data_IF_378384447459
#
_entry.id   IF_378384447459
#
_cell.length_a   1.000
_cell.length_b   1.000
_cell.length_c   1.000
_cell.angle_alpha   90.00
_cell.angle_beta   90.00
_cell.angle_gamma   90.00
#
_symmetry.space_group_name_H-M   'P 1'
#
loop_
_entity.id
_entity.type
_entity.pdbx_description
1 polymer ?
#
# COMPACT_ATOMS: atom_id res chain seq x y z
N UNK A 1 -41.08 -0.24 -7.78
CA UNK A 1 -39.62 -0.20 -6.59
C UNK A 1 -38.39 -0.28 -7.85
N UNK A 2 -38.52 1.08 -7.54
CA UNK A 2 -37.01 1.30 -8.65
C UNK A 2 -35.57 1.25 -7.71
N UNK A 3 -35.19 0.28 -7.69
CA UNK A 3 -33.61 0.02 -6.62
C UNK A 3 -33.00 1.27 -7.43
N UNK A 4 -32.84 2.18 -6.18
CA UNK A 4 -31.94 3.61 -7.05
C UNK A 4 -30.53 3.42 -7.15
N UNK A 5 -30.23 3.44 -8.38
CA UNK A 5 -28.67 3.23 -8.90
C UNK A 5 -27.69 3.87 -8.27
N UNK A 6 -28.26 5.51 -7.46
CA UNK A 6 -27.28 6.41 -7.07
C UNK A 6 -26.41 5.83 -5.44
N UNK A 7 -27.13 4.65 -4.78
CA UNK A 7 -26.57 4.18 -3.78
C UNK A 7 -25.38 3.10 -4.09
N UNK A 8 -25.88 2.92 -5.35
CA UNK A 8 -24.05 1.91 -5.58
C UNK A 8 -23.00 2.85 -5.78
N UNK A 9 -23.66 4.15 -6.75
CA UNK A 9 -22.66 5.04 -7.39
C UNK A 9 -21.42 5.86 -6.40
N UNK A 10 -22.62 6.10 -5.70
CA UNK A 10 -21.83 6.42 -3.60
C UNK A 10 -21.33 6.02 -3.17
N UNK A 11 -21.29 4.52 -2.94
CA UNK A 11 -20.70 3.48 -2.43
C UNK A 11 -18.93 3.14 -3.30
N UNK A 12 -19.21 3.32 -4.36
CA UNK A 12 -17.87 3.61 -5.43
C UNK A 12 -17.32 4.57 -5.48
N UNK A 13 -18.18 5.66 -4.62
CA UNK A 13 -17.22 6.96 -5.06
C UNK A 13 -16.37 7.12 -3.23
N UNK A 14 -16.84 6.43 -2.69
CA UNK A 14 -16.08 6.23 -1.01
C UNK A 14 -15.11 6.02 -1.63
N UNK A 15 -15.03 4.43 -2.01
CA UNK A 15 -14.25 3.46 -2.18
C UNK A 15 -13.02 4.29 -2.92
N UNK A 16 -13.35 4.79 -3.87
CA UNK A 16 -12.24 5.73 -4.80
C UNK A 16 -11.95 6.57 -4.38
N UNK A 17 -12.53 7.47 -3.60
CA UNK A 17 -11.72 8.59 -2.80
C UNK A 17 -11.07 8.12 -2.03
N UNK A 18 -10.96 7.41 -0.64
CA UNK A 18 -10.60 6.53 -0.23
C UNK A 18 -9.27 5.76 -0.70
N UNK A 19 -9.33 5.51 -2.07
CA UNK A 19 -8.32 5.12 -2.73
C UNK A 19 -7.53 6.12 -3.49
N UNK A 20 -7.76 7.27 -3.26
CA UNK A 20 -6.50 8.02 -4.09
C UNK A 20 -5.48 8.97 -2.88
N UNK A 21 -6.30 8.39 -1.36
CA UNK A 21 -4.75 9.26 -0.64
C UNK A 21 -3.75 7.76 -0.45
N UNK A 22 -4.43 6.68 -0.75
CA UNK A 22 -3.17 5.30 -0.48
C UNK A 22 -2.45 4.78 -1.50
N UNK A 23 -2.39 5.78 -2.54
CA UNK A 23 -1.58 5.62 -3.60
C UNK A 23 0.01 5.88 -3.48
N UNK A 24 0.04 6.99 -2.26
CA UNK A 24 1.29 7.83 -1.65
C UNK A 24 2.22 6.43 -1.34
N UNK A 25 1.61 5.27 -1.05
CA UNK A 25 2.52 4.70 0.07
C UNK A 25 3.79 3.85 -1.02
N UNK A 26 4.25 4.39 -1.84
CA UNK A 26 5.18 4.24 -3.13
C UNK A 26 5.77 5.79 -3.46
N UNK A 27 5.13 6.79 -2.69
CA UNK A 27 5.61 8.11 -2.57
C UNK A 27 6.23 8.29 -1.25
N UNK A 28 5.80 7.70 -0.34
CA UNK A 28 6.12 7.92 1.30
C UNK A 28 7.38 7.17 1.42
N UNK A 29 7.57 5.66 0.87
CA UNK A 29 8.88 4.96 0.62
C UNK A 29 10.05 5.91 -0.01
N UNK A 30 8.67 6.56 -1.11
CA UNK A 30 10.23 7.55 -2.09
C UNK A 30 10.73 8.61 -1.42
N UNK A 31 9.76 9.05 -0.24
CA UNK A 31 10.23 10.40 0.40
C UNK A 31 11.23 9.96 1.48
N UNK A 32 11.08 8.91 2.45
CA UNK A 32 12.19 8.29 3.22
C UNK A 32 13.24 7.66 2.09
N UNK A 33 12.87 7.21 1.14
CA UNK A 33 14.26 6.26 0.42
C UNK A 33 15.76 7.54 0.43
N UNK A 34 15.47 8.71 0.04
CA UNK A 34 16.76 9.65 -0.11
C UNK A 34 17.47 9.40 1.13
N UNK A 35 17.20 9.33 2.03
CA UNK A 35 18.18 8.95 3.64
C UNK A 35 18.13 8.31 4.37
N UNK A 36 17.65 6.77 3.54
CA UNK A 36 17.98 5.77 4.34
C UNK A 36 17.97 4.42 3.69
N UNK A 37 18.89 4.44 2.26
CA UNK A 37 19.14 3.73 1.62
C UNK A 37 20.30 2.95 1.91
N UNK A 38 21.44 3.65 2.41
CA UNK A 38 22.38 2.94 3.22
C UNK A 38 21.63 1.60 3.97
N UNK A 39 21.03 2.37 4.99
CA UNK A 39 20.31 1.45 6.38
C UNK A 39 19.64 0.41 5.51
N UNK A 40 18.81 0.38 4.73
CA UNK A 40 18.05 -0.64 3.51
C UNK A 40 18.98 -1.71 2.94
N UNK A 41 20.46 -1.01 2.37
CA UNK A 41 21.12 -2.11 2.01
C UNK A 41 22.08 -2.65 3.17
N UNK A 42 22.78 -2.17 4.36
CA UNK A 42 22.89 -2.79 5.74
C UNK A 42 22.38 -3.52 6.16
N UNK A 43 20.25 -3.32 6.11
CA UNK A 43 19.53 -4.51 6.80
C UNK A 43 19.43 -5.87 5.63
N UNK A 44 19.47 -5.65 4.37
CA UNK A 44 19.39 -6.66 3.49
C UNK A 44 20.42 -7.94 3.43
N UNK A 45 22.39 -6.64 3.49
CA UNK A 45 23.55 -7.65 3.46
C UNK A 45 23.19 -8.47 4.95
N UNK A 46 22.55 -7.95 5.84
CA UNK A 46 23.34 -8.56 7.26
C UNK A 46 21.88 -9.64 7.31
N UNK A 47 20.78 -9.98 6.46
CA UNK A 47 19.47 -10.60 6.38
C UNK A 47 19.48 -11.50 5.76
N UNK A 48 20.26 -11.43 4.33
CA UNK A 48 20.54 -12.22 2.91
C UNK A 48 21.65 -12.96 2.88
N UNK A 49 22.45 -12.33 4.06
CA UNK A 49 24.25 -12.68 4.28
C UNK A 49 25.18 -12.33 2.88
N UNK A 50 24.89 -11.50 2.26
CA UNK A 50 25.07 -11.19 0.79
C UNK A 50 26.56 -10.85 0.91
N UNK A 51 27.50 -11.24 -0.32
CA UNK A 51 28.88 -11.31 -0.63
C UNK A 51 29.15 -9.58 -0.67
N UNK A 52 30.14 -8.94 -0.69
CA UNK A 52 30.39 -7.86 -1.04
C UNK A 52 30.03 -7.30 -2.44
N UNK A 53 30.37 -8.47 -3.22
CA UNK A 53 29.95 -8.30 -5.08
C UNK A 53 28.29 -7.81 -5.04
N UNK A 54 27.41 -8.84 -4.31
CA UNK A 54 26.63 -8.91 -4.05
C UNK A 54 25.66 -7.54 -3.11
N UNK A 55 26.46 -7.16 -2.40
CA UNK A 55 26.10 -5.85 -2.02
C UNK A 55 26.22 -4.89 -2.84
N UNK A 56 27.31 -4.80 -3.36
CA UNK A 56 27.53 -3.98 -4.28
C UNK A 56 26.75 -3.57 -5.61
N UNK A 57 26.00 -5.10 -6.18
CA UNK A 57 25.50 -5.01 -7.69
C UNK A 57 23.45 -4.31 -7.09
N UNK A 58 23.39 -4.99 -5.81
CA UNK A 58 21.58 -4.34 -5.17
C UNK A 58 21.93 -2.91 -4.70
N UNK A 59 23.18 -2.47 -4.05
CA UNK A 59 23.07 -0.94 -4.06
C UNK A 59 23.24 0.22 -5.11
N UNK A 60 24.32 -0.23 -6.55
CA UNK A 60 23.37 0.06 -7.87
C UNK A 60 22.34 -0.21 -8.11
N UNK A 61 21.29 -0.83 -7.92
CA UNK A 61 20.26 -1.56 -8.03
C UNK A 61 19.42 -0.28 -7.71
N UNK A 62 19.52 -0.22 -6.13
CA UNK A 62 19.06 0.26 -5.21
C UNK A 62 18.85 1.76 -5.85
N UNK A 63 20.16 2.00 -6.36
CA UNK A 63 20.29 3.91 -6.58
C UNK A 63 19.42 4.48 -7.59
N UNK A 64 19.76 3.06 -8.89
CA UNK A 64 19.18 3.26 -10.58
C UNK A 64 17.39 3.28 -10.10
N UNK A 65 16.80 2.85 -9.28
CA UNK A 65 15.46 2.37 -8.62
C UNK A 65 15.07 4.09 -8.37
N UNK A 66 15.56 4.27 -7.26
CA UNK A 66 15.62 5.43 -6.49
C UNK A 66 15.72 6.86 -7.51
N UNK A 67 16.77 6.95 -8.04
CA UNK A 67 16.64 7.56 -9.32
C UNK A 67 15.61 8.16 -9.76
N UNK A 68 15.17 6.34 -10.51
CA UNK A 68 14.22 6.36 -11.60
C UNK A 68 12.56 7.24 -11.05
N UNK A 69 12.98 6.55 -9.46
CA UNK A 69 11.27 7.29 -9.20
C UNK A 69 11.72 9.30 -8.69
N UNK A 70 12.79 9.64 -8.41
CA UNK A 70 12.90 10.96 -8.27
C UNK A 70 12.22 11.52 -9.46
N UNK A 71 13.22 10.92 -10.45
CA UNK A 71 12.91 11.99 -12.09
C UNK A 71 11.21 11.32 -12.34
N UNK A 72 10.91 10.32 -11.71
CA UNK A 72 9.42 10.53 -12.05
C UNK A 72 8.75 11.60 -11.48
N UNK A 73 8.79 11.83 -9.84
CA UNK A 73 8.29 12.78 -9.18
C UNK A 73 8.45 14.07 -9.66
N UNK A 74 10.02 14.27 -10.31
CA UNK A 74 9.65 15.43 -10.78
C UNK A 74 9.75 15.82 -12.26
N UNK A 75 9.04 15.18 -13.21
CA UNK A 75 8.14 14.72 -14.25
C UNK A 75 6.58 15.44 -14.10
N UNK A 76 6.29 14.74 -12.92
CA UNK A 76 4.77 14.51 -12.44
C UNK A 76 4.47 15.76 -11.31
N UNK A 77 5.72 16.46 -11.21
CA UNK A 77 5.27 17.84 -10.28
C UNK A 77 5.23 19.12 -10.81
N UNK A 78 6.24 18.80 -12.55
CA UNK A 78 6.32 20.01 -13.15
C UNK A 78 5.17 20.92 -13.88
N UNK A 79 4.15 20.31 -14.05
CA UNK A 79 3.38 21.14 -14.92
C UNK A 79 1.84 20.60 -14.00
N UNK A 80 1.00 21.13 -12.98
CA UNK A 80 -0.20 20.93 -12.98
C UNK A 80 -1.18 20.26 -13.95
N UNK A 81 -0.98 20.77 -14.92
CA UNK A 81 -1.38 20.96 -16.02
C UNK A 81 -1.49 19.28 -16.99
N UNK A 82 -0.56 18.92 -17.13
CA UNK A 82 0.08 17.61 -17.45
C UNK A 82 0.33 16.90 -16.79
N UNK A 83 -0.28 16.83 -15.62
CA UNK A 83 -0.28 15.87 -14.49
C UNK A 83 -0.94 14.58 -15.12
N UNK A 84 -0.26 13.54 -15.54
CA UNK A 84 -0.76 11.94 -16.04
C UNK A 84 0.03 10.73 -14.74
N UNK A 85 -1.18 10.61 -13.78
CA UNK A 85 -1.15 9.92 -13.01
C UNK A 85 -0.81 8.59 -13.57
N UNK A 86 -1.40 8.14 -14.42
CA UNK A 86 -1.11 6.77 -15.39
C UNK A 86 0.36 6.61 -15.92
N UNK A 87 0.71 7.21 -16.80
CA UNK A 87 2.17 7.36 -16.81
C UNK A 87 3.39 7.41 -15.61
N UNK A 88 3.00 7.98 -14.25
CA UNK A 88 3.39 7.98 -13.29
C UNK A 88 3.66 6.37 -12.98
N UNK A 89 2.29 6.13 -12.23
CA UNK A 89 2.11 5.05 -11.92
C UNK A 89 2.92 3.47 -12.70
N UNK A 90 2.54 3.80 -14.30
CA UNK A 90 3.34 2.74 -15.64
C UNK A 90 4.96 3.03 -15.00
N UNK A 91 5.47 3.92 -14.70
CA UNK A 91 7.06 4.32 -14.62
C UNK A 91 7.13 3.64 -13.18
N UNK A 92 6.66 3.78 -12.32
CA UNK A 92 6.85 3.55 -10.67
C UNK A 92 6.47 1.68 -10.99
N UNK A 93 5.98 0.92 -11.47
CA UNK A 93 5.79 -0.18 -11.76
C UNK A 93 6.90 -0.82 -12.77
N UNK A 94 6.87 -0.26 -13.26
CA UNK A 94 8.28 -0.32 -14.30
C UNK A 94 9.73 -0.38 -13.31
N UNK A 95 9.93 0.52 -12.83
CA UNK A 95 11.30 0.94 -11.97
C UNK A 95 11.43 0.19 -10.58
N UNK A 96 10.00 -0.61 -10.21
CA UNK A 96 9.83 -1.99 -9.29
C UNK A 96 10.28 -3.30 -9.93
N UNK A 97 9.76 -3.75 -11.16
CA UNK A 97 9.98 -4.72 -11.69
C UNK A 97 11.82 -5.00 -12.29
N UNK A 98 11.97 -3.82 -12.46
CA UNK A 98 12.95 -4.04 -13.00
C UNK A 98 14.37 -3.88 -12.12
N UNK A 99 14.46 -3.51 -10.49
CA UNK A 99 14.74 -3.96 -9.45
C UNK A 99 14.50 -5.53 -9.14
N UNK A 100 13.61 -5.94 -9.12
CA UNK A 100 13.49 -6.97 -8.84
C UNK A 100 14.48 -8.03 -9.63
N UNK A 101 14.44 -7.86 -10.79
CA UNK A 101 15.06 -8.58 -12.12
C UNK A 101 16.41 -8.36 -11.88
N UNK A 102 16.63 -7.41 -10.98
CA UNK A 102 18.38 -7.21 -10.59
C UNK A 102 18.30 -7.93 -9.31
N UNK A 103 17.95 -7.93 -8.40
CA UNK A 103 18.03 -8.10 -7.12
C UNK A 103 17.68 -10.13 -7.71
N UNK A 104 17.23 -10.53 -8.71
CA UNK A 104 17.11 -12.17 -8.84
C UNK A 104 17.72 -12.57 -9.41
N UNK A 105 18.83 -11.59 -10.03
CA UNK A 105 20.08 -12.10 -11.15
C UNK A 105 21.47 -11.92 -9.93
N UNK A 106 21.23 -11.21 -9.19
CA UNK A 106 22.33 -11.25 -8.13
C UNK A 106 22.44 -12.09 -7.06
N UNK A 107 21.27 -12.47 -6.25
CA UNK A 107 21.38 -13.42 -5.53
C UNK A 107 20.77 -14.87 -5.79
N UNK A 108 20.83 -15.84 -4.81
CA UNK A 108 20.44 -17.05 -4.84
C UNK A 108 18.55 -17.06 -4.94
N UNK A 109 18.61 -18.31 -5.39
CA UNK A 109 17.32 -18.68 -5.51
C UNK A 109 16.48 -19.17 -3.77
N UNK A 110 17.41 -19.51 -3.05
CA UNK A 110 16.93 -19.02 -1.40
C UNK A 110 17.05 -17.66 -0.49
N UNK A 111 18.23 -16.80 -1.53
CA UNK A 111 18.40 -15.46 -0.94
C UNK A 111 17.28 -14.72 -1.48
N UNK A 112 16.58 -15.04 -2.61
CA UNK A 112 15.61 -14.01 -2.89
C UNK A 112 14.28 -13.89 -2.96
N UNK A 113 13.96 -15.66 -1.94
CA UNK A 113 12.90 -15.97 -1.66
C UNK A 113 12.57 -15.19 -0.29
N UNK A 114 13.92 -15.16 0.65
CA UNK A 114 14.43 -14.63 1.97
C UNK A 114 14.01 -13.09 1.74
N UNK A 115 14.59 -12.60 0.62
CA UNK A 115 14.31 -11.35 0.15
C UNK A 115 12.71 -10.59 -0.10
N UNK A 116 11.96 -11.74 -1.01
CA UNK A 116 10.15 -11.62 -0.89
C UNK A 116 10.16 -11.45 0.32
N UNK A 117 10.06 -12.65 1.52
CA UNK A 117 9.84 -12.55 2.49
C UNK A 117 9.82 -11.35 3.45
N UNK A 118 11.39 -10.45 3.62
CA UNK A 118 11.81 -9.49 4.08
C UNK A 118 10.66 -8.31 3.89
N UNK A 119 10.46 -8.37 2.33
CA UNK A 119 9.25 -7.54 1.85
C UNK A 119 8.00 -7.47 2.37
N UNK A 120 7.81 -8.29 2.56
CA UNK A 120 5.99 -8.68 3.01
C UNK A 120 6.01 -8.73 4.40
N UNK A 121 7.02 -8.75 5.06
CA UNK A 121 7.32 -8.37 6.44
C UNK A 121 7.63 -6.38 6.58
N UNK A 122 7.88 -6.20 5.86
CA UNK A 122 8.41 -4.64 6.13
C UNK A 122 6.88 -4.15 5.89
N UNK A 123 6.75 -4.63 4.46
CA UNK A 123 5.11 -3.95 4.17
C UNK A 123 4.13 -3.96 4.84
N UNK A 124 3.87 -5.21 5.78
CA UNK A 124 3.11 -5.42 7.46
C UNK A 124 3.39 -4.57 8.41
N UNK A 125 4.40 -4.22 8.39
CA UNK A 125 4.71 -3.39 9.44
C UNK A 125 4.59 -1.68 9.38
N UNK A 126 4.75 -1.57 8.26
CA UNK A 126 4.46 -0.55 7.65
C UNK A 126 2.81 -0.28 7.64
N UNK A 127 2.22 -1.11 7.38
CA UNK A 127 0.64 -1.34 7.64
C UNK A 127 0.32 -0.90 8.48
N UNK A 128 0.64 -1.62 9.48
CA UNK A 128 0.71 -1.63 11.10
C UNK A 128 0.55 -0.11 11.64
N UNK A 129 1.76 0.14 11.83
CA UNK A 129 1.95 1.48 11.97
C UNK A 129 1.52 2.58 11.30
N UNK A 130 0.79 2.37 10.39
CA UNK A 130 0.01 3.22 9.67
C UNK A 130 -1.83 3.36 9.87
N UNK A 131 -2.23 2.07 10.20
CA UNK A 131 -3.20 1.62 11.08
C UNK A 131 -2.87 1.82 12.54
N UNK A 132 -2.42 1.94 13.47
CA UNK A 132 -2.09 2.33 14.51
C UNK A 132 -2.51 4.48 15.04
N UNK A 133 -1.47 4.86 14.13
CA UNK A 133 -1.52 6.26 13.97
C UNK A 133 -3.04 6.22 13.16
N UNK A 134 -3.49 6.13 12.56
CA UNK A 134 -4.94 6.48 12.30
C UNK A 134 -6.22 6.19 13.18
N UNK A 135 -5.93 4.37 13.76
CA UNK A 135 -7.09 4.19 14.71
C UNK A 135 -6.80 5.58 16.74
N UNK A 136 -5.03 5.93 16.27
CA UNK A 136 -4.89 6.71 17.32
C UNK A 136 -5.47 8.43 17.07
N UNK A 137 -5.60 8.69 15.97
CA UNK A 137 -6.68 9.75 15.12
C UNK A 137 -7.81 9.46 15.40
N UNK A 138 -8.44 8.38 15.61
CA UNK A 138 -9.91 8.12 15.56
C UNK A 138 -10.33 7.73 16.58
N UNK A 139 -9.39 7.49 17.73
CA UNK A 139 -9.98 7.32 18.97
C UNK A 139 -10.72 8.12 19.73
N UNK A 140 -10.66 9.65 19.96
CA UNK A 140 -10.97 10.46 20.21
C UNK A 140 -12.38 10.86 19.78
N UNK A 141 -12.46 10.10 18.66
CA UNK A 141 -14.27 10.82 17.56
C UNK A 141 -15.12 9.89 17.81
N UNK A 142 -14.39 8.51 17.95
CA UNK A 142 -14.87 7.59 18.17
C UNK A 142 -15.10 6.91 19.53
N UNK A 143 -14.56 7.07 20.20
CA UNK A 143 -14.45 6.60 21.57
C UNK A 143 -13.93 5.20 22.11
N UNK A 144 -13.00 4.74 20.87
CA UNK A 144 -12.29 3.70 21.67
C UNK A 144 -11.69 3.20 22.61
N UNK A 145 -11.65 2.32 23.26
CA UNK A 145 -10.57 2.15 24.94
C UNK A 145 -9.60 1.55 24.39
N UNK A 146 -8.60 1.31 24.88
CA UNK A 146 -7.27 0.97 24.60
C UNK A 146 -6.94 -0.45 23.93
N UNK A 147 -8.27 -0.97 25.15
CA UNK A 147 -8.20 -2.82 24.65
C UNK A 147 -8.92 -2.71 23.12
N UNK A 148 -10.02 -2.21 23.03
CA UNK A 148 -10.57 -2.13 21.37
C UNK A 148 -9.09 -1.84 20.90
N UNK A 149 -8.63 -0.81 20.86
CA UNK A 149 -7.09 -0.22 19.94
C UNK A 149 -6.59 -1.28 19.17
N UNK A 150 -5.90 -2.04 20.19
CA UNK A 150 -4.94 -3.29 20.55
C UNK A 150 -5.81 -4.18 19.48
N UNK A 151 -6.89 -4.58 19.40
CA UNK A 151 -7.65 -5.65 18.51
C UNK A 151 -7.76 -4.78 16.97
N UNK A 152 -7.85 -3.48 17.00
CA UNK A 152 -8.09 -2.92 16.01
C UNK A 152 -7.06 -2.92 14.77
N UNK A 153 -6.22 -2.57 15.52
CA UNK A 153 -4.67 -2.24 14.99
C UNK A 153 -4.72 -3.34 13.89
N UNK A 154 -4.42 -4.57 14.05
CA UNK A 154 -4.79 -5.74 13.31
C UNK A 154 -5.48 -6.09 12.02
N UNK A 155 -6.74 -5.55 12.46
CA UNK A 155 -7.71 -5.70 11.61
C UNK A 155 -7.60 -4.59 10.11
N UNK A 156 -7.15 -2.91 10.73
CA UNK A 156 -7.06 -1.95 9.95
C UNK A 156 -5.54 -2.22 9.14
N UNK A 157 -4.37 -2.88 9.98
CA UNK A 157 -3.23 -3.66 9.32
C UNK A 157 -3.59 -4.28 8.13
N UNK A 158 -4.45 -5.49 8.37
CA UNK A 158 -4.74 -6.58 7.45
C UNK A 158 -5.43 -6.01 6.38
N UNK A 159 -6.24 -4.62 6.44
CA UNK A 159 -7.73 -4.53 5.50
C UNK A 159 -6.44 -3.24 4.21
N UNK A 160 -5.26 -2.73 5.19
CA UNK A 160 -4.60 -1.80 4.49
C UNK A 160 -3.34 -2.36 3.39
N UNK A 161 -2.97 -3.44 4.12
CA UNK A 161 -2.41 -4.78 3.15
C UNK A 161 -2.50 -5.58 2.18
N UNK A 162 -4.05 -5.95 2.08
CA UNK A 162 -4.99 -6.63 0.87
C UNK A 162 -5.37 -5.21 0.03
N UNK A 163 -5.58 -3.91 0.57
CA UNK A 163 -5.72 -3.24 -0.52
C UNK A 163 -4.46 -2.42 -1.36
N UNK A 164 -3.36 -2.96 -0.61
CA UNK A 164 -2.13 -2.36 -1.17
C UNK A 164 -2.20 -3.17 -2.29
N UNK A 165 -2.03 -4.79 -2.05
CA UNK A 165 -1.75 -5.71 -3.06
C UNK A 165 -2.46 -5.43 -3.91
N UNK A 166 -3.71 -5.30 -3.92
CA UNK A 166 -4.89 -5.57 -5.20
C UNK A 166 -4.79 -4.44 -5.87
N UNK A 167 -4.11 -3.01 -5.36
CA UNK A 167 -3.45 -1.49 -5.87
C UNK A 167 -2.27 -1.61 -6.78
N UNK A 168 -1.44 -2.49 -6.33
CA UNK A 168 -0.06 -2.96 -6.72
C UNK A 168 -0.21 -3.90 -7.62
N UNK A 169 -1.14 -5.00 -7.81
CA UNK A 169 -1.03 -6.20 -8.73
C UNK A 169 -2.34 -5.28 -10.25
N UNK A 170 -2.64 -4.02 -9.79
CA UNK A 170 -3.62 -3.78 -11.07
C UNK A 170 -2.99 -2.51 -11.19
N UNK A 171 -1.80 -1.69 -10.89
CA UNK A 171 -1.13 -0.73 -10.70
C UNK A 171 -0.99 -0.35 -12.54
N UNK A 172 -1.61 0.86 -13.40
CA UNK A 172 -0.64 0.99 -14.23
C UNK A 172 -1.54 0.34 -15.55
N UNK A 173 -2.19 -0.85 -15.43
CA UNK A 173 -2.50 -1.59 -16.29
C UNK A 173 -4.32 -1.14 -16.63
N UNK A 174 -4.56 -1.04 -18.05
CA UNK A 174 -5.92 -0.98 -18.55
C UNK A 174 -6.88 -1.62 -18.33
N UNK A 175 -7.62 -2.18 -16.93
CA UNK A 175 -8.63 -3.60 -16.77
C UNK A 175 -9.96 -3.30 -18.17
N UNK A 176 -10.30 -4.59 -18.50
CA UNK A 176 -11.20 -4.75 -18.90
C UNK A 176 -12.41 -5.05 -18.29
N UNK A 177 -13.51 -5.29 -18.67
CA UNK A 177 -14.62 -5.28 -17.93
C UNK A 177 -14.95 -6.40 -16.58
N UNK A 178 -13.97 -7.07 -17.21
CA UNK A 178 -14.10 -9.14 -16.34
C UNK A 178 -12.69 -8.48 -15.31
N UNK A 179 -11.84 -7.74 -15.73
CA UNK A 179 -10.74 -7.99 -14.59
C UNK A 179 -11.74 -6.18 -13.89
N UNK A 180 -12.06 -5.60 -13.99
CA UNK A 180 -12.34 -4.71 -13.50
C UNK A 180 -13.57 -4.99 -12.43
N UNK A 181 -14.69 -6.18 -12.90
CA UNK A 181 -15.68 -7.08 -12.25
C UNK A 181 -14.67 -8.12 -10.73
N UNK A 182 -13.65 -8.57 -10.98
CA UNK A 182 -12.82 -9.61 -10.58
C UNK A 182 -11.80 -8.36 -9.32
N UNK A 183 -11.58 -7.19 -9.80
CA UNK A 183 -10.83 -6.36 -8.56
C UNK A 183 -11.88 -5.52 -8.01
N UNK A 184 -12.95 -5.58 -8.10
CA UNK A 184 -14.34 -5.45 -7.06
C UNK A 184 -14.71 -6.00 -6.74
N UNK A 185 -14.79 -7.59 -6.83
CA UNK A 185 -14.93 -8.66 -5.63
C UNK A 185 -14.05 -8.47 -5.03
N UNK A 186 -12.82 -8.54 -5.39
CA UNK A 186 -11.94 -9.02 -4.23
C UNK A 186 -11.51 -7.80 -3.22
N UNK A 187 -11.97 -6.50 -3.66
CA UNK A 187 -12.49 -4.93 -2.97
C UNK A 187 -13.51 -4.95 -1.78
N UNK A 188 -14.86 -5.66 -2.45
CA UNK A 188 -15.82 -6.33 -1.61
C UNK A 188 -15.69 -7.30 -0.40
N UNK A 189 -15.21 -8.07 -0.88
CA UNK A 189 -14.69 -9.20 -0.27
C UNK A 189 -13.66 -8.84 1.34
N UNK A 190 -12.80 -8.28 0.76
CA UNK A 190 -11.97 -7.78 2.09
C UNK A 190 -12.68 -6.68 3.13
N UNK A 191 -13.42 -5.75 2.21
CA UNK A 191 -14.85 -5.41 3.33
C UNK A 191 -15.62 -5.38 3.76
N UNK A 192 -16.12 -7.00 3.47
CA UNK A 192 -16.72 -7.75 4.37
C UNK A 192 -15.97 -8.12 5.59
N UNK A 193 -15.13 -9.00 5.15
CA UNK A 193 -14.19 -9.42 6.37
C UNK A 193 -14.10 -8.53 6.99
N UNK A 194 -13.39 -7.40 6.82
CA UNK A 194 -13.01 -6.06 7.67
C UNK A 194 -14.32 -5.78 8.93
N UNK A 195 -15.51 -5.87 7.69
CA UNK A 195 -16.45 -5.02 8.81
C UNK A 195 -17.19 -6.39 9.57
N UNK A 196 -16.51 -7.47 9.40
CA UNK A 196 -17.18 -8.76 10.64
C UNK A 196 -16.26 -8.59 11.39
N UNK A 197 -14.78 -8.16 11.33
CA UNK A 197 -14.11 -8.45 12.49
C UNK A 197 -14.23 -7.20 12.78
N UNK A 198 -14.76 -5.80 12.66
CA UNK A 198 -15.23 -4.27 13.04
C UNK A 198 -16.02 -4.97 14.61
N UNK A 199 -17.11 -5.50 13.76
CA UNK A 199 -18.89 -5.87 14.75
C UNK A 199 -18.52 -6.81 15.42
N UNK A 200 -16.91 -7.76 15.07
CA UNK A 200 -16.88 -8.30 16.77
C UNK A 200 -16.32 -7.07 17.59
N UNK A 201 -15.71 -6.05 17.28
CA UNK A 201 -14.69 -5.60 18.58
C UNK A 201 -15.97 -4.63 19.17
N UNK A 202 -16.34 -3.61 18.04
CA UNK A 202 -16.85 -2.39 18.03
C UNK A 202 -18.48 -2.21 18.60
N UNK A 203 -18.53 -1.36 19.28
CA UNK A 203 -20.21 -1.54 19.74
C UNK A 203 -21.03 -1.02 18.34
N UNK A 204 -22.29 -1.25 18.13
CA UNK A 204 -23.55 -0.17 17.56
C UNK A 204 -22.45 0.93 17.00
N UNK A 205 -22.92 1.78 17.92
CA UNK A 205 -22.58 3.32 18.39
C UNK A 205 -21.34 3.35 17.96
N UNK A 206 -20.49 2.57 17.87
CA UNK A 206 -18.97 3.33 17.51
C UNK A 206 -19.09 2.63 15.84
N UNK A 207 -20.01 1.57 15.51
CA UNK A 207 -19.70 1.41 14.31
C UNK A 207 -20.34 2.24 13.03
N UNK A 208 -21.77 3.24 13.59
CA UNK A 208 -22.29 4.05 13.00
C UNK A 208 -21.47 5.36 13.07
N UNK A 209 -20.72 5.98 14.53
CA UNK A 209 -19.58 7.25 14.38
C UNK A 209 -18.39 7.13 13.05
N UNK A 210 -18.28 5.82 13.47
CA UNK A 210 -16.92 5.40 12.68
C UNK A 210 -17.56 5.81 10.56
N UNK A 211 -18.55 5.04 10.39
CA UNK A 211 -19.43 5.43 8.79
C UNK A 211 -19.42 7.07 8.85
N UNK A 212 -20.21 7.68 9.88
CA UNK A 212 -20.47 8.69 9.29
C UNK A 212 -19.25 9.25 8.83
N UNK A 213 -18.30 9.33 9.95
CA UNK A 213 -16.81 9.68 9.62
C UNK A 213 -16.47 9.42 7.88
N UNK A 214 -16.44 8.30 7.37
CA UNK A 214 -16.27 8.31 6.13
C UNK A 214 -17.20 9.06 4.82
N UNK A 215 -18.17 9.31 5.64
CA UNK A 215 -19.53 9.62 4.69
C UNK A 215 -19.27 11.29 4.65
N UNK A 216 -18.06 12.28 4.92
CA UNK A 216 -18.03 13.78 5.38
C UNK A 216 -16.31 13.58 4.15
#
# INVERSE_FOLDING_TARGET
MKKDKSTITRSIACAVTLCISLVFSVSVLAQTAEKDQSDILEMLTAELNLTSDQAQQLASGLDQFTNTLNQLKKENDKDKNTRDPKKMLRGVQKARVDYYDTVKKTVTPAQFEQFLAIQERMMKEICTDVAEIQLIDLQPRVGFTDEQLEKLIPVFSYNLSQFLEIASENAGKELRPREKLKVLKALKHNQKVTFEKLSAILTSDQLEKLRNLNQK
#
